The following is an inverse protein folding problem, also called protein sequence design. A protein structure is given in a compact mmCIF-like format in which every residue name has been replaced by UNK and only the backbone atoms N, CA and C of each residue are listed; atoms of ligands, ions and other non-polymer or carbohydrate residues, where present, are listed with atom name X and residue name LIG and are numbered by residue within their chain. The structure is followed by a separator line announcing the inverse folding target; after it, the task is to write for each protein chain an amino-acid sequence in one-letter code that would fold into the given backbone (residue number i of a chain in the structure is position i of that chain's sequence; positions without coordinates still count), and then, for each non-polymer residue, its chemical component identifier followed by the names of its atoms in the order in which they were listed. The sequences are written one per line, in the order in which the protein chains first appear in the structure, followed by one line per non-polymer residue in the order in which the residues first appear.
data_IF_619130298580
#
_entry.id   IF_619130298580
#
_cell.length_a   1.000
_cell.length_b   1.000
_cell.length_c   1.000
_cell.angle_alpha   90.00
_cell.angle_beta   90.00
_cell.angle_gamma   90.00
#
_symmetry.space_group_name_H-M   'P 1'
#
loop_
_entity.id
_entity.type
_entity.pdbx_description
1 polymer ?
#
# COMPACT_ATOMS: atom_id res chain seq x y z
N UNK A 1 15.12 -23.65 35.91
CA UNK A 1 14.49 -21.95 35.42
C UNK A 1 12.64 -23.47 34.97
N UNK A 2 11.46 -22.59 34.98
CA UNK A 2 11.35 -22.74 34.04
C UNK A 2 11.08 -23.03 32.53
N UNK A 3 10.60 -23.78 31.86
CA UNK A 3 10.34 -24.26 30.28
C UNK A 3 10.21 -22.48 29.91
N UNK A 4 10.78 -21.92 28.66
CA UNK A 4 10.12 -20.74 27.99
C UNK A 4 9.34 -21.04 26.75
N UNK A 5 7.99 -20.22 26.35
CA UNK A 5 7.45 -20.57 25.05
C UNK A 5 8.16 -20.02 24.28
N UNK A 6 8.06 -19.55 22.78
CA UNK A 6 9.14 -18.61 22.32
C UNK A 6 7.35 -17.95 21.09
N UNK A 7 7.17 -16.84 21.25
CA UNK A 7 6.30 -15.64 21.36
C UNK A 7 5.88 -15.84 19.76
N UNK A 8 6.54 -16.20 19.06
CA UNK A 8 6.01 -16.24 17.19
C UNK A 8 5.53 -17.54 16.65
N UNK A 9 4.20 -17.89 17.48
CA UNK A 9 3.29 -19.50 17.04
C UNK A 9 3.36 -19.47 15.56
N UNK A 10 3.66 -18.19 14.60
CA UNK A 10 3.98 -18.51 13.30
C UNK A 10 4.72 -19.08 12.61
N UNK A 11 5.86 -18.94 13.45
CA UNK A 11 7.14 -18.98 13.01
C UNK A 11 7.96 -20.51 13.36
N UNK A 12 7.78 -20.28 14.88
CA UNK A 12 8.28 -21.44 16.13
C UNK A 12 7.62 -21.91 16.60
N UNK A 13 6.47 -21.38 17.74
CA UNK A 13 5.73 -21.33 18.67
C UNK A 13 6.18 -22.55 19.98
N UNK A 14 7.10 -23.12 19.81
CA UNK A 14 7.66 -23.98 20.62
C UNK A 14 8.23 -23.40 21.81
N UNK A 15 7.52 -24.75 22.78
CA UNK A 15 8.71 -24.75 24.53
C UNK A 15 10.19 -25.43 24.52
N UNK A 16 10.82 -24.42 24.92
CA UNK A 16 12.29 -25.38 25.19
C UNK A 16 12.77 -24.78 26.45
N UNK A 17 13.57 -25.79 27.26
CA UNK A 17 14.70 -25.57 28.59
C UNK A 17 15.68 -24.57 28.29
N UNK A 18 15.19 -23.53 29.08
CA UNK A 18 16.55 -22.44 29.11
C UNK A 18 17.93 -23.45 28.71
N UNK A 19 18.11 -24.54 29.56
CA UNK A 19 19.30 -25.39 29.32
C UNK A 19 19.77 -25.60 27.75
N UNK A 20 19.04 -24.83 27.09
CA UNK A 20 19.42 -25.59 25.14
C UNK A 20 19.40 -24.59 24.58
N UNK A 21 19.60 -23.15 25.32
CA UNK A 21 19.95 -21.86 24.79
C UNK A 21 21.63 -21.73 24.37
N UNK A 22 21.95 -20.58 23.70
CA UNK A 22 23.51 -20.96 23.84
C UNK A 22 24.05 -19.85 25.32
N UNK A 23 25.19 -20.16 25.45
CA UNK A 23 26.02 -20.49 26.76
C UNK A 23 25.40 -18.93 27.74
N UNK A 24 25.77 -17.74 26.56
CA UNK A 24 25.86 -16.40 26.73
C UNK A 24 24.29 -16.12 27.32
N UNK A 25 23.27 -16.43 26.18
CA UNK A 25 21.95 -16.36 27.26
C UNK A 25 21.65 -16.74 27.97
N UNK A 26 21.87 -18.29 28.29
CA UNK A 26 21.74 -18.85 29.24
C UNK A 26 22.35 -17.93 30.93
N UNK A 27 23.51 -17.40 30.61
CA UNK A 27 24.43 -16.75 31.66
C UNK A 27 23.44 -15.55 32.53
N UNK A 28 23.19 -15.08 30.48
CA UNK A 28 22.50 -13.62 30.98
C UNK A 28 21.25 -14.00 31.74
N UNK A 29 20.14 -14.71 31.50
CA UNK A 29 19.15 -15.18 31.75
C UNK A 29 19.35 -15.41 33.04
N UNK A 30 20.35 -16.44 33.66
CA UNK A 30 20.28 -16.44 35.12
C UNK A 30 20.58 -15.46 35.91
N UNK A 31 21.76 -14.32 35.47
CA UNK A 31 21.76 -12.95 36.27
C UNK A 31 20.85 -12.50 36.06
N UNK A 32 19.94 -11.91 35.03
CA UNK A 32 18.55 -11.35 34.77
C UNK A 32 17.67 -11.85 35.96
N UNK A 33 17.72 -12.72 36.10
CA UNK A 33 16.37 -13.80 36.84
C UNK A 33 16.77 -13.60 38.77
N UNK A 34 18.00 -13.64 38.82
CA UNK A 34 18.66 -13.44 39.99
C UNK A 34 18.48 -11.94 40.71
N UNK A 35 18.75 -10.81 39.79
CA UNK A 35 18.61 -9.25 39.33
C UNK A 35 16.64 -8.91 39.50
N UNK A 36 15.82 -9.92 39.11
CA UNK A 36 14.95 -9.76 38.95
C UNK A 36 14.44 -8.65 37.68
N UNK A 37 14.95 -8.97 36.75
CA UNK A 37 15.15 -7.96 35.31
C UNK A 37 13.36 -7.96 34.36
N UNK A 38 12.82 -7.48 34.87
CA UNK A 38 11.59 -7.36 33.77
C UNK A 38 11.61 -6.95 31.91
N UNK A 39 12.82 -6.80 31.90
CA UNK A 39 13.03 -6.55 30.47
C UNK A 39 14.43 -6.99 30.13
N UNK A 40 14.68 -7.88 28.66
CA UNK A 40 16.01 -8.05 28.38
C UNK A 40 15.65 -8.76 27.35
N UNK A 41 16.73 -9.02 26.12
CA UNK A 41 16.66 -9.89 24.85
C UNK A 41 17.14 -11.30 24.90
N UNK A 42 16.56 -12.26 24.70
CA UNK A 42 17.05 -13.59 24.69
C UNK A 42 16.99 -14.36 22.75
N UNK A 43 17.62 -15.19 22.76
CA UNK A 43 17.20 -16.46 21.40
C UNK A 43 16.45 -17.03 21.24
N UNK A 44 15.59 -17.57 20.53
CA UNK A 44 15.08 -19.21 20.78
C UNK A 44 16.02 -19.69 20.31
N UNK A 45 16.22 -20.87 20.92
CA UNK A 45 17.16 -22.19 20.40
C UNK A 45 16.62 -23.02 19.41
N UNK A 46 15.69 -22.41 18.85
CA UNK A 46 14.57 -23.42 17.57
C UNK A 46 14.69 -22.63 16.91
N UNK A 47 14.10 -21.58 16.13
CA UNK A 47 14.28 -20.96 15.49
C UNK A 47 15.33 -19.18 15.41
N UNK A 48 16.12 -19.13 16.43
CA UNK A 48 17.25 -18.27 16.50
C UNK A 48 17.20 -16.75 16.60
N UNK A 49 15.63 -16.55 16.94
CA UNK A 49 14.80 -15.04 16.83
C UNK A 49 15.09 -14.49 18.00
N UNK A 50 15.30 -13.56 18.21
CA UNK A 50 15.67 -12.92 19.33
C UNK A 50 14.13 -11.77 20.07
N UNK A 51 13.70 -12.35 21.17
CA UNK A 51 12.37 -11.92 21.85
C UNK A 51 12.65 -11.59 22.93
N UNK A 52 12.15 -10.67 23.31
CA UNK A 52 11.62 -9.77 24.94
C UNK A 52 11.16 -10.99 26.00
N UNK A 53 11.68 -10.82 26.97
CA UNK A 53 11.39 -11.94 28.44
C UNK A 53 11.42 -10.64 29.46
N UNK A 54 10.26 -11.12 30.20
CA UNK A 54 10.08 -10.45 31.47
C UNK A 54 10.78 -12.16 32.35
N UNK A 55 11.73 -11.92 33.31
CA UNK A 55 12.01 -12.67 34.19
C UNK A 55 11.00 -12.71 35.87
N UNK A 56 10.27 -11.52 35.62
CA UNK A 56 9.74 -11.94 37.39
C UNK A 56 8.17 -12.61 37.08
N UNK A 57 7.80 -11.94 35.60
CA UNK A 57 6.39 -12.61 34.96
C UNK A 57 6.44 -14.09 34.25
N UNK A 58 7.97 -14.25 34.15
CA UNK A 58 8.11 -15.56 32.95
C UNK A 58 7.98 -15.96 32.08
N UNK A 59 7.40 -14.74 30.88
CA UNK A 59 7.20 -14.32 30.05
C UNK A 59 7.84 -13.82 28.80
N UNK A 60 7.65 -14.16 27.91
CA UNK A 60 8.29 -14.13 26.57
C UNK A 60 7.23 -13.22 25.98
N UNK A 61 7.57 -11.71 25.21
CA UNK A 61 7.14 -11.32 23.99
C UNK A 61 7.61 -11.35 23.12
N UNK A 62 6.94 -11.11 21.59
CA UNK A 62 8.13 -10.74 20.50
C UNK A 62 8.59 -9.62 20.01
N UNK A 63 9.87 -9.55 19.84
CA UNK A 63 10.12 -8.14 19.78
C UNK A 63 10.52 -8.19 18.12
N UNK A 64 10.76 -7.03 17.38
CA UNK A 64 10.73 -6.67 15.78
C UNK A 64 10.69 -7.69 14.49
N UNK A 65 9.63 -8.65 14.81
CA UNK A 65 9.28 -9.47 14.19
C UNK A 65 7.30 -9.64 14.42
N UNK A 66 6.76 -9.38 13.23
CA UNK A 66 5.34 -9.46 12.44
C UNK A 66 5.15 -10.44 12.01
N UNK A 67 4.01 -11.19 12.45
CA UNK A 67 3.35 -12.40 11.93
C UNK A 67 3.42 -12.34 10.20
N UNK A 68 3.84 -12.79 9.49
CA UNK A 68 3.53 -12.63 7.98
C UNK A 68 1.82 -12.70 7.89
N UNK A 69 1.66 -11.78 7.20
CA UNK A 69 -0.25 -11.12 6.74
C UNK A 69 0.22 -12.46 5.67
N UNK A 70 -0.20 -13.14 6.16
CA UNK A 70 -1.31 -14.36 5.03
C UNK A 70 -2.38 -13.38 4.28
N UNK A 71 -1.74 -13.42 2.77
CA UNK A 71 -2.46 -12.32 2.06
C UNK A 71 -3.62 -13.30 1.70
N UNK A 72 -4.63 -13.58 2.72
CA UNK A 72 -5.67 -14.01 2.23
C UNK A 72 -6.39 -13.69 1.02
N UNK A 73 -6.06 -14.13 -0.01
CA UNK A 73 -6.73 -13.81 -1.38
C UNK A 73 -8.55 -13.23 -1.18
N UNK A 74 -8.05 -11.83 -1.40
CA UNK A 74 -9.95 -11.43 -0.72
C UNK A 74 -10.41 -11.61 -2.79
N UNK A 75 -11.80 -12.71 -2.30
CA UNK A 75 -12.39 -13.42 -2.92
C UNK A 75 -13.16 -12.16 -3.95
N UNK A 76 -12.67 -11.92 -5.21
CA UNK A 76 -12.79 -11.21 -6.41
C UNK A 76 -13.95 -10.72 -6.33
N UNK A 77 -14.45 -9.67 -6.27
CA UNK A 77 -16.01 -9.28 -6.27
C UNK A 77 -16.23 -9.50 -8.06
N UNK A 78 -17.58 -9.88 -8.03
CA UNK A 78 -17.90 -9.77 -9.51
C UNK A 78 -18.09 -7.86 -10.16
N UNK A 79 -17.88 -8.30 -11.45
CA UNK A 79 -18.42 -6.63 -12.43
C UNK A 79 -19.45 -5.98 -11.74
N UNK A 80 -20.51 -6.54 -11.32
CA UNK A 80 -21.87 -6.31 -11.40
C UNK A 80 -21.81 -5.26 -9.91
N UNK A 81 -21.06 -6.05 -8.88
CA UNK A 81 -20.84 -5.78 -7.49
C UNK A 81 -19.57 -4.51 -7.90
N UNK A 82 -18.72 -4.64 -8.17
CA UNK A 82 -17.47 -3.61 -8.66
C UNK A 82 -18.47 -2.04 -9.38
N UNK A 83 -19.09 -2.46 -10.44
CA UNK A 83 -19.92 -1.62 -10.99
C UNK A 83 -21.02 -0.61 -9.98
N UNK A 84 -21.71 -1.19 -9.05
CA UNK A 84 -22.40 -1.17 -8.08
C UNK A 84 -21.60 -0.34 -7.07
N UNK A 85 -20.52 -0.41 -6.88
CA UNK A 85 -19.46 0.30 -5.69
C UNK A 85 -19.13 1.53 -6.58
N UNK A 86 -18.86 1.73 -8.11
CA UNK A 86 -18.70 3.11 -8.69
C UNK A 86 -19.70 3.56 -8.59
N UNK A 87 -20.80 3.37 -8.67
CA UNK A 87 -22.32 4.08 -8.79
C UNK A 87 -22.31 4.76 -7.88
N UNK A 88 -22.29 4.29 -6.76
CA UNK A 88 -22.58 4.61 -5.25
C UNK A 88 -21.66 5.45 -4.69
N UNK A 89 -20.47 5.46 -5.72
CA UNK A 89 -19.42 6.62 -5.38
C UNK A 89 -19.96 7.83 -6.12
N UNK A 90 -20.81 7.62 -7.26
CA UNK A 90 -20.63 8.38 -8.65
C UNK A 90 -19.61 8.65 -8.77
N UNK A 91 -19.09 7.52 -9.51
CA UNK A 91 -17.94 7.75 -10.19
C UNK A 91 -18.10 7.03 -11.54
N UNK A 92 -18.25 7.80 -12.38
CA UNK A 92 -17.78 7.44 -14.01
C UNK A 92 -16.58 7.05 -14.70
N UNK A 93 -16.36 5.91 -15.14
CA UNK A 93 -14.79 5.60 -15.65
C UNK A 93 -15.58 6.00 -17.35
N UNK A 94 -14.50 6.20 -18.72
CA UNK A 94 -14.38 6.33 -19.70
C UNK A 94 -14.82 5.05 -20.31
N UNK A 95 -16.26 4.73 -20.84
CA UNK A 95 -16.50 3.83 -21.35
C UNK A 95 -15.85 2.40 -21.84
N UNK A 96 -14.75 2.74 -22.99
CA UNK A 96 -13.19 2.60 -24.12
C UNK A 96 -12.83 1.74 -22.86
N UNK A 97 -12.48 2.76 -21.35
CA UNK A 97 -11.30 1.76 -20.74
C UNK A 97 -11.99 1.25 -19.77
N UNK A 98 -13.57 0.90 -19.44
CA UNK A 98 -14.39 0.26 -18.52
C UNK A 98 -14.45 -0.87 -19.36
N UNK A 99 -14.76 -1.34 -21.03
CA UNK A 99 -14.23 -1.99 -21.58
C UNK A 99 -12.91 -2.88 -21.55
N UNK A 100 -11.87 -1.99 -21.54
CA UNK A 100 -10.27 -2.37 -21.58
C UNK A 100 -10.32 -3.56 -20.14
N UNK A 101 -10.86 -2.80 -18.74
CA UNK A 101 -10.55 -3.89 -17.42
C UNK A 101 -11.59 -4.74 -17.82
N UNK A 102 -12.33 -5.11 -18.42
CA UNK A 102 -13.41 -5.85 -18.08
C UNK A 102 -13.12 -6.96 -19.33
N UNK A 103 -12.53 -6.50 -20.08
CA UNK A 103 -11.82 -7.00 -21.32
C UNK A 103 -11.02 -8.39 -21.18
N UNK A 104 -10.76 -9.80 -21.93
CA UNK A 104 -9.63 -10.30 -21.84
C UNK A 104 -8.47 -9.61 -22.24
N UNK A 105 -7.92 -8.64 -22.51
CA UNK A 105 -6.79 -8.23 -23.14
C UNK A 105 -6.67 -7.19 -22.16
N UNK A 106 -6.89 -6.91 -20.85
CA UNK A 106 -5.89 -5.73 -19.86
C UNK A 106 -4.83 -6.38 -19.43
N UNK A 107 -3.63 -5.37 -19.94
CA UNK A 107 -2.41 -5.57 -19.61
C UNK A 107 -2.22 -4.83 -17.88
N UNK A 108 -1.49 -5.42 -17.14
CA UNK A 108 -1.65 -4.45 -15.68
C UNK A 108 -0.35 -4.02 -15.77
N UNK A 109 0.65 -3.86 -17.01
CA UNK A 109 2.28 -3.30 -17.04
C UNK A 109 2.03 -1.74 -18.22
N UNK A 110 2.24 -1.00 -18.29
CA UNK A 110 2.64 0.41 -19.27
C UNK A 110 3.82 1.24 -19.08
N UNK A 111 4.46 1.17 -19.93
CA UNK A 111 5.73 2.07 -20.01
C UNK A 111 5.17 3.13 -20.55
N UNK A 112 5.38 4.35 -19.70
CA UNK A 112 5.29 5.74 -19.72
C UNK A 112 6.21 6.30 -20.21
N UNK A 113 7.58 6.35 -19.65
CA UNK A 113 8.99 6.75 -19.84
C UNK A 113 9.70 5.74 -20.55
N UNK A 114 10.19 5.77 -21.28
CA UNK A 114 11.47 4.75 -22.24
C UNK A 114 12.86 4.65 -21.16
N UNK A 115 12.53 5.38 -20.24
CA UNK A 115 14.21 5.17 -19.89
C UNK A 115 13.87 4.55 -18.28
N UNK A 116 12.71 4.51 -17.53
CA UNK A 116 12.44 4.59 -16.48
C UNK A 116 11.35 3.30 -15.99
N UNK A 117 11.08 2.86 -14.94
CA UNK A 117 10.49 1.65 -14.78
C UNK A 117 8.99 1.71 -15.55
N UNK A 118 8.44 1.09 -15.26
CA UNK A 118 7.20 0.83 -16.18
C UNK A 118 5.98 1.31 -14.85
N UNK A 119 5.04 1.43 -15.09
CA UNK A 119 3.70 1.79 -14.12
C UNK A 119 2.86 0.32 -14.47
N UNK A 120 2.37 0.25 -13.03
CA UNK A 120 1.59 -0.79 -12.87
C UNK A 120 -0.22 -0.66 -13.21
N UNK A 121 -1.13 -0.62 -13.95
CA UNK A 121 -2.45 -0.06 -13.63
C UNK A 121 -3.09 -1.21 -13.00
N UNK A 122 -3.97 -0.27 -12.28
CA UNK A 122 -4.88 -1.34 -11.39
C UNK A 122 -5.74 -1.44 -12.24
N UNK A 123 -6.21 -3.08 -11.95
CA UNK A 123 -7.75 -3.44 -12.28
C UNK A 123 -8.55 -3.19 -12.30
N UNK A 124 -10.25 -3.45 -12.20
CA UNK A 124 -11.27 -3.02 -11.92
C UNK A 124 -11.24 -3.40 -10.39
N UNK A 125 -10.74 -4.51 -9.89
CA UNK A 125 -11.65 -4.78 -8.37
C UNK A 125 -10.20 -3.62 -7.46
N UNK A 126 -8.82 -3.34 -8.01
CA UNK A 126 -8.18 -2.50 -7.32
C UNK A 126 -8.31 -1.43 -7.52
N UNK A 127 -9.11 -0.64 -8.62
CA UNK A 127 -9.45 0.55 -8.65
C UNK A 127 -10.39 1.02 -7.41
N UNK A 128 -11.26 -0.28 -7.08
CA UNK A 128 -12.57 -0.27 -6.16
C UNK A 128 -12.74 -0.88 -4.63
N UNK A 129 -11.07 -1.15 -4.77
CA UNK A 129 -10.02 -1.13 -3.60
C UNK A 129 -10.66 -0.07 -2.43
N UNK A 130 -10.45 -0.07 -0.99
CA UNK A 130 -10.14 1.97 0.11
C UNK A 130 -9.16 1.31 0.38
N UNK A 131 -8.42 2.41 0.19
CA UNK A 131 -7.30 3.22 0.63
C UNK A 131 -7.37 4.18 1.61
N UNK A 132 -6.25 4.16 2.32
CA UNK A 132 -6.40 5.69 3.23
C UNK A 132 -5.23 7.20 2.75
N UNK A 133 -6.16 7.75 3.11
CA UNK A 133 -5.11 8.96 3.00
C UNK A 133 -5.03 9.86 3.83
N UNK A 134 -4.25 10.36 4.45
CA UNK A 134 -4.43 11.33 5.71
C UNK A 134 -5.77 10.52 7.32
N UNK A 135 -5.76 9.31 6.81
CA UNK A 135 -7.25 8.67 7.71
C UNK A 135 -8.16 9.07 7.33
N UNK A 136 -8.50 9.58 6.13
CA UNK A 136 -9.85 9.66 4.98
C UNK A 136 -9.61 8.22 4.16
N UNK A 137 -10.77 7.23 4.22
CA UNK A 137 -11.08 6.63 3.05
C UNK A 137 -11.40 7.11 1.94
N UNK A 138 -10.98 6.54 1.17
CA UNK A 138 -11.30 6.41 -0.48
C UNK A 138 -11.38 5.49 -1.29
N UNK A 139 -11.79 5.66 -2.28
CA UNK A 139 -11.20 4.18 -3.01
C UNK A 139 -10.12 4.61 -4.00
N UNK A 140 -9.67 3.89 -4.80
CA UNK A 140 -8.18 4.02 -5.02
C UNK A 140 -8.16 4.57 -6.23
N UNK A 141 -9.38 4.65 -7.10
CA UNK A 141 -9.54 5.46 -8.26
C UNK A 141 -9.23 6.90 -8.02
N UNK A 142 -10.00 7.11 -6.43
CA UNK A 142 -10.09 8.31 -6.08
C UNK A 142 -9.08 8.78 -5.29
N UNK A 143 -8.07 8.50 -5.20
CA UNK A 143 -7.29 8.41 -4.03
C UNK A 143 -6.80 10.34 -4.36
N UNK A 144 -6.40 10.31 -5.27
CA UNK A 144 -6.06 11.80 -5.94
C UNK A 144 -6.92 13.34 -5.36
N UNK A 145 -8.55 12.56 -5.09
CA UNK A 145 -9.42 13.33 -3.98
C UNK A 145 -8.89 13.41 -2.81
N UNK A 146 -8.26 12.14 -2.37
CA UNK A 146 -7.61 12.17 -1.13
C UNK A 146 -6.38 13.45 -0.66
N UNK A 147 -5.38 13.11 -1.82
CA UNK A 147 -4.51 14.64 -1.77
C UNK A 147 -4.75 15.41 -1.89
N UNK A 148 -5.58 16.05 -3.22
CA UNK A 148 -6.04 16.96 -3.18
C UNK A 148 -6.73 17.78 -1.73
N UNK A 149 -7.91 17.22 -1.19
CA UNK A 149 -8.01 17.72 0.45
C UNK A 149 -7.79 17.49 1.52
N UNK A 150 -5.43 16.99 1.45
CA UNK A 150 -4.89 16.63 2.21
C UNK A 150 -4.34 18.31 2.45
N UNK A 151 -3.70 18.48 1.00
CA UNK A 151 -3.25 19.74 0.54
C UNK A 151 -4.04 20.94 0.99
N UNK A 152 -5.24 20.53 0.55
CA UNK A 152 -5.89 22.24 0.84
C UNK A 152 -6.19 21.99 2.44
N UNK A 153 -5.77 20.92 3.10
CA UNK A 153 -5.90 21.78 4.69
C UNK A 153 -4.52 22.13 5.29
N UNK A 154 -3.24 21.93 4.27
CA UNK A 154 -2.12 22.37 4.90
C UNK A 154 -1.82 24.11 4.48
N UNK A 155 -2.61 24.04 3.16
CA UNK A 155 -2.39 25.29 2.46
C UNK A 155 -2.97 26.49 2.99
N UNK A 156 -3.06 26.94 3.80
CA UNK A 156 -3.41 28.62 4.96
C UNK A 156 -3.78 29.48 3.58
N UNK A 157 -2.75 29.58 2.33
CA UNK A 157 -3.09 30.74 1.56
C UNK A 157 -3.20 29.56 0.09
N UNK A 158 -4.65 30.31 -0.21
CA UNK A 158 -4.91 29.31 -1.36
C UNK A 158 -4.21 29.87 -3.07
N UNK A 159 -3.13 28.48 -2.79
CA UNK A 159 -2.08 28.72 -4.16
C UNK A 159 -2.29 29.65 -5.34
N UNK A 160 -2.42 31.17 -4.97
CA UNK A 160 -2.30 31.48 -7.01
C UNK A 160 -1.86 30.47 -7.60
N UNK A 161 -2.45 30.16 -8.55
CA UNK A 161 -1.92 29.29 -9.77
C UNK A 161 -0.97 29.81 -10.25
N UNK A 162 0.22 29.81 -9.90
CA UNK A 162 1.49 30.49 -10.78
C UNK A 162 1.44 28.91 -11.62
N UNK A 163 1.84 29.82 -12.90
CA UNK A 163 1.54 29.22 -14.13
C UNK A 163 2.61 27.91 -14.42
N UNK A 164 3.01 27.15 -13.14
CA UNK A 164 3.95 26.02 -13.13
C UNK A 164 2.36 25.33 -12.66
N UNK A 165 1.53 25.01 -11.60
CA UNK A 165 0.58 24.23 -11.37
C UNK A 165 -0.51 23.97 -12.35
N UNK A 166 0.10 22.98 -13.14
CA UNK A 166 -1.00 22.64 -14.67
C UNK A 166 -2.59 22.61 -13.78
N UNK A 167 -2.86 21.82 -12.72
CA UNK A 167 -3.82 21.29 -11.90
C UNK A 167 -4.02 22.58 -10.64
N UNK A 168 -5.36 22.85 -10.50
CA UNK A 168 -6.06 22.98 -9.50
C UNK A 168 -6.23 22.46 -8.42
N UNK A 169 -6.13 21.77 -7.18
CA UNK A 169 -6.50 20.78 -6.10
C UNK A 169 -8.07 20.35 -6.50
N UNK A 170 -8.63 22.08 -6.87
CA UNK A 170 -9.86 20.99 -7.53
C UNK A 170 -9.92 20.34 -8.49
N UNK A 171 -9.38 20.48 -9.92
CA UNK A 171 -9.35 20.07 -10.54
C UNK A 171 -8.60 18.34 -10.44
N UNK A 172 -7.53 18.52 -9.51
CA UNK A 172 -6.80 17.26 -9.20
C UNK A 172 -7.78 16.10 -8.38
N UNK A 173 -8.58 16.59 -7.53
CA UNK A 173 -9.85 15.92 -6.77
C UNK A 173 -10.79 15.17 -8.46
N UNK A 174 -11.04 15.75 -9.64
CA UNK A 174 -12.11 14.90 -10.27
C UNK A 174 -11.57 14.15 -10.82
N UNK A 175 -10.23 14.41 -10.98
CA UNK A 175 -9.36 12.73 -11.90
C UNK A 175 -9.02 11.94 -11.08
N UNK A 176 -8.96 10.63 -12.29
CA UNK A 176 -9.16 9.28 -12.01
C UNK A 176 -7.78 8.35 -12.03
N UNK A 177 -7.14 8.03 -10.53
CA UNK A 177 -6.26 7.24 -10.62
C UNK A 177 -6.36 5.82 -11.41
N UNK A 178 -5.25 5.97 -12.02
CA UNK A 178 -5.53 3.84 -12.88
C UNK A 178 -4.04 3.31 -12.86
N UNK A 179 -3.35 4.02 -12.36
CA UNK A 179 -1.83 3.26 -11.82
C UNK A 179 -0.75 3.81 -10.91
N UNK A 180 0.22 3.06 -10.82
CA UNK A 180 1.32 3.78 -10.14
C UNK A 180 2.59 3.15 -10.19
N UNK A 181 3.71 3.64 -9.64
CA UNK A 181 5.03 3.73 -10.53
C UNK A 181 5.40 3.76 -9.17
N UNK A 182 6.33 3.30 -7.92
CA UNK A 182 6.59 3.94 -6.73
C UNK A 182 5.45 4.58 -6.02
N UNK A 183 6.10 5.38 -5.44
CA UNK A 183 5.28 7.02 -5.09
C UNK A 183 4.25 7.71 -6.37
N UNK A 184 4.44 7.40 -7.41
CA UNK A 184 3.75 8.36 -8.58
C UNK A 184 2.60 7.38 -9.18
N UNK A 185 1.57 8.52 -9.42
CA UNK A 185 0.11 8.18 -9.40
C UNK A 185 -0.01 8.35 -11.16
N UNK A 186 -0.24 7.88 -11.69
CA UNK A 186 -1.24 7.44 -13.31
C UNK A 186 -2.42 7.71 -13.06
N UNK A 187 -2.48 9.09 -13.71
CA UNK A 187 -4.46 9.05 -13.61
C UNK A 187 -5.09 10.00 -14.85
N UNK A 188 -6.10 9.56 -14.97
CA UNK A 188 -6.68 10.52 -16.27
C UNK A 188 -6.86 11.84 -15.96
N UNK A 189 -6.97 12.77 -16.61
CA UNK A 189 -7.36 14.52 -16.74
C UNK A 189 -9.06 14.46 -17.38
N UNK A 190 -9.32 14.40 -16.09
CA UNK A 190 -10.64 14.61 -16.24
C UNK A 190 -11.76 15.74 -16.99
N UNK A 191 -10.61 16.89 -17.89
CA UNK A 191 -10.79 17.42 -18.35
C UNK A 191 -11.21 17.43 -19.63
N UNK A 192 -10.53 16.35 -20.10
CA UNK A 192 -10.29 15.53 -21.49
C UNK A 192 -11.37 14.07 -21.49
N UNK A 193 -10.75 13.52 -20.16
CA UNK A 193 -11.01 11.85 -20.26
C UNK A 193 -10.28 11.58 -20.94
N UNK A 194 -9.10 11.37 -21.30
CA UNK A 194 -8.62 10.69 -22.19
C UNK A 194 -6.84 11.18 -22.04
N UNK A 195 -6.50 12.30 -22.36
CA UNK A 195 -5.01 12.45 -21.79
C UNK A 195 -4.06 11.72 -20.10
N UNK A 196 -3.46 11.13 -20.54
CA UNK A 196 -2.94 10.83 -19.34
C UNK A 196 -1.69 11.42 -18.52
N UNK A 197 -1.51 11.88 -16.91
CA UNK A 197 -0.70 12.68 -16.23
C UNK A 197 -0.21 11.82 -15.29
N UNK A 198 1.20 11.95 -14.86
CA UNK A 198 1.88 11.43 -13.50
C UNK A 198 1.75 12.58 -12.12
N UNK A 199 1.14 12.34 -10.98
CA UNK A 199 1.15 13.10 -10.06
C UNK A 199 2.14 12.52 -9.31
N UNK A 200 3.09 13.45 -8.65
CA UNK A 200 4.72 12.90 -7.83
C UNK A 200 4.26 13.36 -6.32
N UNK A 201 3.83 12.14 -6.15
CA UNK A 201 3.26 12.49 -4.12
C UNK A 201 4.45 13.11 -3.20
N UNK A 202 5.53 12.77 -3.56
CA UNK A 202 7.07 12.91 -2.56
C UNK A 202 7.88 14.53 -3.18
N UNK A 203 7.31 14.90 -4.18
CA UNK A 203 8.01 15.93 -5.07
C UNK A 203 6.98 17.45 -4.85
N UNK A 204 6.15 17.76 -3.93
CA UNK A 204 5.52 18.70 -3.73
C UNK A 204 4.33 18.50 -4.24
N UNK A 205 3.73 17.50 -4.78
CA UNK A 205 2.27 17.52 -5.18
C UNK A 205 2.36 17.98 -6.88
N UNK A 206 3.68 18.23 -7.86
CA UNK A 206 3.30 18.34 -9.08
C UNK A 206 2.50 17.41 -10.23
N UNK A 207 2.45 17.76 -11.20
CA UNK A 207 1.50 16.47 -11.95
C UNK A 207 2.40 17.10 -13.65
N UNK A 208 2.96 15.83 -14.12
CA UNK A 208 3.64 15.73 -15.37
C UNK A 208 2.88 15.34 -16.47
N UNK A 209 2.63 15.71 -17.59
CA UNK A 209 2.04 15.18 -18.50
C UNK A 209 2.84 14.00 -19.45
N UNK A 210 1.66 13.31 -19.66
CA UNK A 210 2.78 12.27 -20.99
C UNK A 210 2.07 12.29 -21.78
N UNK A 211 3.11 11.60 -22.71
CA UNK A 211 2.84 10.96 -24.32
C UNK A 211 1.50 10.20 -24.59
N UNK A 212 0.94 9.74 -23.50
CA UNK A 212 -0.15 8.51 -23.62
C UNK A 212 -1.03 8.86 -23.68
N UNK A 213 -2.45 8.62 -24.40
CA UNK A 213 -3.39 8.59 -23.87
C UNK A 213 -4.55 7.43 -23.69
N UNK A 214 -5.58 7.74 -23.21
CA UNK A 214 -6.31 6.60 -23.26
C UNK A 214 -6.85 6.09 -23.79
N UNK A 215 -7.00 6.28 -24.77
CA UNK A 215 -7.17 5.73 -26.26
C UNK A 215 -5.91 4.96 -26.91
N UNK A 216 -4.79 4.99 -26.50
CA UNK A 216 -3.56 4.54 -26.74
C UNK A 216 -3.44 3.00 -25.94
N UNK A 217 -3.78 3.70 -24.84
CA UNK A 217 -3.93 2.25 -23.93
C UNK A 217 -5.42 1.12 -23.93
N UNK A 218 -6.33 1.52 -24.45
CA UNK A 218 -7.65 0.82 -25.14
C UNK A 218 -7.44 0.09 -26.42
N UNK A 219 -6.27 0.89 -27.56
CA UNK A 219 -6.95 0.33 -29.03
C UNK A 219 -5.88 -0.07 -29.15
N UNK A 220 -4.79 -0.70 -28.25
CA UNK A 220 -4.25 -2.16 -28.74
C UNK A 220 -5.07 -2.89 -29.21
N UNK A 221 -5.90 -2.71 -28.54
CA UNK A 221 -7.15 -3.81 -29.29
C UNK A 221 -7.76 -3.87 -31.14
N UNK A 222 -7.50 -2.87 -31.49
CA UNK A 222 -7.92 -2.77 -32.84
C UNK A 222 -7.39 -3.07 -33.94
N UNK A 223 -6.16 -3.83 -33.74
CA UNK A 223 -5.27 -4.82 -35.13
C UNK A 223 -5.73 -6.38 -34.89
N UNK A 224 -7.17 -6.43 -35.34
CA UNK A 224 -8.07 -7.40 -36.11
C UNK A 224 -7.96 -7.72 -37.39
#
# INVERSE_FOLDING_TARGET
MKEIICPYPWDCGKNFDPLEMEKNDFEFLKSAAEKRMTFMFLHCPKCERQFQFDTVQWKADGFGFSEPKIVVEKKKKTIKQLTAILAKAKIEIPTDYFDYLTGNNFNSVISIFADEDDFYLYNLNELCEKINVDGKSYLTIRQLKGFASSLEEIIEEKPQTTKEQQFSLTELSYCLAIGYENTRILFIDSRDNNSLWVFHSDGGGDCEKTNITLDLITKKITCR
#
